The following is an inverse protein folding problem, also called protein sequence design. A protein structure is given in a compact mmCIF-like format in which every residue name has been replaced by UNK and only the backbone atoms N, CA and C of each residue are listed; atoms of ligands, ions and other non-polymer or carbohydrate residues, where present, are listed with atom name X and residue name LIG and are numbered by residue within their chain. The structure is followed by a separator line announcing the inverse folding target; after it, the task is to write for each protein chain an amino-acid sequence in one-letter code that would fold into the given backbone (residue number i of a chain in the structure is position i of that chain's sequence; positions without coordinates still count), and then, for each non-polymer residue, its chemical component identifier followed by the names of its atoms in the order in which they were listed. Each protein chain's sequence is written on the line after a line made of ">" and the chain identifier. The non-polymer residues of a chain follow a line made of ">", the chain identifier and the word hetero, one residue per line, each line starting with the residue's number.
data_IF_410071786118
#
_entry.id   IF_410071786118
#
_cell.length_a   1.000
_cell.length_b   1.000
_cell.length_c   1.000
_cell.angle_alpha   90.00
_cell.angle_beta   90.00
_cell.angle_gamma   90.00
#
_symmetry.space_group_name_H-M   'P 1'
#
loop_
_entity.id
_entity.type
_entity.pdbx_description
1 polymer ?
#
# COMPACT_ATOMS: atom_id res chain seq x y z
N UNK A 1 -15.59 -17.22 10.74
CA UNK A 1 -16.10 -16.09 12.12
C UNK A 1 -14.68 -15.25 11.27
N UNK A 2 -15.48 -13.78 11.53
CA UNK A 2 -13.88 -12.83 11.60
C UNK A 2 -12.95 -12.93 11.97
N UNK A 3 -11.47 -12.31 11.75
CA UNK A 3 -10.65 -12.38 12.62
C UNK A 3 -10.47 -11.59 13.92
N UNK A 4 -11.23 -10.51 14.16
CA UNK A 4 -11.47 -9.20 14.85
C UNK A 4 -12.30 -10.25 16.06
N UNK A 5 -13.26 -10.97 15.61
CA UNK A 5 -13.85 -12.04 16.74
C UNK A 5 -13.31 -13.05 17.77
N UNK A 6 -12.05 -13.58 17.05
CA UNK A 6 -11.17 -14.50 17.75
C UNK A 6 -9.75 -13.99 18.52
N UNK A 7 -9.14 -12.73 17.42
CA UNK A 7 -7.92 -12.34 18.17
C UNK A 7 -8.72 -10.41 18.46
N UNK A 8 -7.98 -10.57 19.96
CA UNK A 8 -8.35 -8.81 20.26
C UNK A 8 -7.27 -7.67 19.90
N UNK A 9 -6.34 -8.44 19.08
CA UNK A 9 -5.00 -7.76 18.49
C UNK A 9 -5.34 -7.34 17.58
N UNK A 10 -6.37 -7.62 16.38
CA UNK A 10 -7.11 -7.39 15.16
C UNK A 10 -8.22 -6.04 15.74
N UNK A 11 -8.01 -4.80 14.95
CA UNK A 11 -9.19 -4.09 15.12
C UNK A 11 -9.81 -4.32 14.19
N UNK A 12 -11.20 -4.16 14.86
CA UNK A 12 -12.63 -4.19 14.35
C UNK A 12 -12.63 -3.47 12.91
N UNK A 13 -11.95 -2.38 12.16
CA UNK A 13 -11.93 -1.68 11.32
C UNK A 13 -10.66 -1.92 10.42
N UNK A 14 -10.97 -1.68 9.21
CA UNK A 14 -9.96 -2.35 7.80
C UNK A 14 -9.70 -0.84 7.72
N UNK A 15 -10.35 0.72 8.34
CA UNK A 15 -9.85 1.77 7.77
C UNK A 15 -8.48 1.93 7.04
N UNK A 16 -7.69 1.74 7.40
CA UNK A 16 -6.23 1.62 6.52
C UNK A 16 -6.09 0.89 5.24
N UNK A 17 -6.37 -0.18 4.92
CA UNK A 17 -6.86 -1.01 3.53
C UNK A 17 -7.73 -0.28 2.89
N UNK A 18 -8.88 0.68 3.14
CA UNK A 18 -9.81 1.28 2.69
C UNK A 18 -9.14 2.75 2.55
N UNK A 19 -8.75 3.01 3.24
CA UNK A 19 -8.13 4.54 2.82
C UNK A 19 -7.13 4.18 1.79
N UNK A 20 -6.25 3.03 1.46
CA UNK A 20 -5.23 2.64 0.03
C UNK A 20 -6.24 2.52 -1.00
N UNK A 21 -7.53 2.04 -0.87
CA UNK A 21 -7.66 1.58 -2.76
C UNK A 21 -8.95 3.00 -2.77
N UNK A 22 -9.04 3.93 -1.68
CA UNK A 22 -10.13 5.11 -2.50
C UNK A 22 -9.39 6.25 -3.04
N UNK A 23 -7.97 6.01 -2.88
CA UNK A 23 -7.34 6.59 -4.01
C UNK A 23 -7.16 6.45 -5.77
N UNK A 24 -7.65 4.96 -5.60
CA UNK A 24 -8.04 4.29 -6.55
C UNK A 24 -8.76 5.23 -6.96
N UNK A 25 -10.24 4.90 -6.66
CA UNK A 25 -11.08 5.38 -7.14
C UNK A 25 -11.48 6.77 -7.53
N UNK A 26 -10.92 7.64 -6.55
CA UNK A 26 -10.67 9.12 -6.68
C UNK A 26 -10.07 9.41 -8.26
N UNK A 27 -8.64 8.71 -8.36
CA UNK A 27 -7.98 8.17 -9.33
C UNK A 27 -9.16 8.54 -10.74
N UNK A 28 -10.00 7.59 -10.07
CA UNK A 28 -11.43 6.95 -11.69
C UNK A 28 -11.88 8.47 -11.76
N UNK A 29 -12.88 8.53 -10.64
CA UNK A 29 -14.01 10.03 -10.38
C UNK A 29 -13.21 10.89 -10.78
N UNK A 30 -11.88 11.74 -10.49
CA UNK A 30 -11.54 12.87 -10.50
C UNK A 30 -10.40 13.14 -11.81
N UNK A 31 -9.70 12.25 -11.55
CA UNK A 31 -8.41 12.55 -13.04
C UNK A 31 -8.49 11.80 -14.15
N UNK A 32 -9.57 11.54 -14.49
CA UNK A 32 -9.72 11.37 -15.95
C UNK A 32 -9.52 9.76 -16.24
N UNK A 33 -9.83 8.59 -15.08
CA UNK A 33 -9.66 7.13 -15.13
C UNK A 33 -7.88 6.54 -16.06
N UNK A 34 -8.11 5.55 -16.20
CA UNK A 34 -6.94 4.66 -16.66
C UNK A 34 -7.25 4.37 -17.78
N UNK A 35 -6.26 5.35 -18.91
CA UNK A 35 -6.69 5.10 -20.55
C UNK A 35 -6.29 3.32 -20.45
N UNK A 36 -5.29 3.10 -20.23
CA UNK A 36 -4.56 1.42 -20.20
C UNK A 36 -4.43 1.14 -18.67
N UNK A 37 -4.47 -0.76 -19.07
CA UNK A 37 -4.51 -1.33 -17.65
C UNK A 37 -2.58 -0.94 -17.42
N UNK A 38 -1.68 -1.03 -18.26
CA UNK A 38 -0.34 -0.86 -18.04
C UNK A 38 -0.57 0.66 -16.91
N UNK A 39 -1.33 1.22 -17.25
CA UNK A 39 -0.73 3.04 -16.50
C UNK A 39 -1.30 2.51 -15.26
N UNK A 40 -2.60 1.92 -15.22
CA UNK A 40 -2.84 1.75 -13.15
C UNK A 40 -2.33 0.48 -12.83
N UNK A 41 -1.57 -0.38 -13.38
CA UNK A 41 -1.11 -1.52 -12.69
C UNK A 41 0.78 -0.46 -12.69
N UNK A 42 1.16 0.08 -12.98
CA UNK A 42 2.38 1.53 -12.83
C UNK A 42 1.52 1.92 -11.21
N UNK A 43 0.61 2.72 -11.64
CA UNK A 43 -0.04 3.66 -10.38
C UNK A 43 -0.28 2.69 -9.17
N UNK A 44 -0.98 1.70 -9.37
CA UNK A 44 -1.14 0.33 -8.03
C UNK A 44 0.30 0.43 -7.40
N UNK A 45 1.41 0.09 -8.60
CA UNK A 45 2.83 -0.69 -8.05
C UNK A 45 3.08 0.53 -7.20
N UNK A 46 3.63 2.22 -7.67
CA UNK A 46 4.31 2.78 -6.98
C UNK A 46 3.33 3.36 -5.40
N UNK A 47 1.99 3.29 -5.89
CA UNK A 47 1.12 3.63 -4.45
C UNK A 47 0.85 2.49 -3.16
N UNK A 48 1.45 0.97 -3.84
CA UNK A 48 1.31 -0.02 -2.67
C UNK A 48 2.48 -0.30 -2.14
N UNK A 49 4.23 0.40 -2.84
CA UNK A 49 5.09 0.51 -2.55
C UNK A 49 5.38 1.58 -1.05
N UNK A 50 4.75 2.62 -1.34
CA UNK A 50 4.56 4.00 -0.82
C UNK A 50 3.59 3.71 0.55
N UNK A 51 2.86 3.18 0.40
CA UNK A 51 1.80 2.50 1.43
C UNK A 51 2.49 1.58 2.30
N UNK A 52 3.37 0.31 1.89
CA UNK A 52 4.33 -0.66 2.71
C UNK A 52 5.14 0.59 3.33
N UNK A 53 6.46 1.38 2.98
CA UNK A 53 7.23 1.67 3.44
C UNK A 53 6.47 3.00 4.80
N UNK A 54 5.28 3.77 4.96
CA UNK A 54 4.51 3.95 5.34
C UNK A 54 4.05 2.92 6.72
N UNK A 55 3.70 1.58 6.08
CA UNK A 55 3.20 1.37 7.30
C UNK A 55 4.27 0.53 8.32
N UNK A 56 5.43 0.39 7.66
CA UNK A 56 6.66 0.27 8.65
C UNK A 56 7.61 0.98 9.12
N UNK A 57 6.48 2.16 8.92
CA UNK A 57 7.62 3.71 9.90
C UNK A 57 8.84 4.48 8.81
N UNK A 58 8.59 4.06 7.60
CA UNK A 58 9.88 4.50 7.01
C UNK A 58 9.18 6.00 6.41
N UNK A 59 10.52 7.23 6.56
CA UNK A 59 9.92 7.95 5.61
C UNK A 59 9.76 8.46 4.20
N UNK A 60 8.65 8.37 3.57
CA UNK A 60 8.13 8.67 2.39
C UNK A 60 9.59 9.45 1.38
N UNK A 61 10.15 10.38 1.90
CA UNK A 61 10.85 11.35 0.86
C UNK A 61 11.99 10.34 0.79
N UNK A 62 12.37 9.68 1.81
CA UNK A 62 13.77 8.98 1.84
C UNK A 62 13.73 7.36 0.97
N UNK A 63 12.36 6.99 0.91
CA UNK A 63 12.25 5.74 0.00
C UNK A 63 11.69 6.06 -0.90
N UNK A 64 11.51 7.47 -1.82
CA UNK A 64 11.49 8.04 -3.25
C UNK A 64 13.24 8.07 -3.69
N UNK A 65 13.59 8.85 -2.64
CA UNK A 65 15.23 9.34 -3.33
C UNK A 65 15.76 7.30 -3.29
N UNK A 66 16.00 6.35 -2.41
CA UNK A 66 16.37 5.33 -2.13
C UNK A 66 15.67 4.35 -3.85
N UNK A 67 14.64 4.43 -4.26
CA UNK A 67 13.93 4.05 -5.33
C UNK A 67 14.50 4.91 -6.66
N UNK A 68 14.56 5.70 -6.46
CA UNK A 68 15.52 6.36 -7.69
C UNK A 68 16.72 6.24 -7.72
N UNK A 69 17.13 5.80 -7.02
CA UNK A 69 19.08 5.11 -7.03
C UNK A 69 19.04 3.60 -6.95
N UNK A 70 17.96 3.22 -7.41
CA UNK A 70 17.83 1.76 -7.51
C UNK A 70 17.87 0.53 -6.34
N UNK A 71 17.68 1.34 -5.04
CA UNK A 71 17.72 0.54 -4.01
C UNK A 71 16.80 1.04 -3.51
N UNK A 72 15.34 -0.12 -3.74
CA UNK A 72 14.32 0.52 -3.01
C UNK A 72 14.11 -0.30 -1.66
N UNK A 73 13.39 0.16 -0.55
CA UNK A 73 12.93 -0.87 0.71
C UNK A 73 12.32 -1.99 0.08
N UNK A 74 12.55 -3.14 0.50
CA UNK A 74 11.76 -4.12 0.33
C UNK A 74 11.69 -4.32 2.00
N UNK A 75 10.30 -4.82 2.37
CA UNK A 75 10.32 -5.17 3.59
C UNK A 75 10.90 -7.05 3.87
N UNK A 76 11.21 -6.90 5.01
CA UNK A 76 11.84 -7.96 5.19
C UNK A 76 10.65 -9.26 5.40
N UNK A 77 10.39 -10.73 4.75
CA UNK A 77 8.93 -11.16 4.91
C UNK A 77 9.37 -11.65 5.85
N UNK A 78 8.70 -11.84 7.00
CA UNK A 78 9.00 -12.44 8.46
C UNK A 78 8.53 -14.05 8.46
N UNK A 79 9.49 -14.72 8.69
CA UNK A 79 9.09 -16.41 8.42
C UNK A 79 8.17 -16.52 8.84
N UNK A 80 7.43 -17.36 7.70
CA UNK A 80 6.02 -17.50 7.94
C UNK A 80 5.71 -18.25 9.34
N UNK A 81 5.62 -17.32 10.27
CA UNK A 81 5.04 -17.85 11.55
C UNK A 81 3.60 -19.07 11.50
N UNK A 82 3.95 -19.63 12.44
CA UNK A 82 2.73 -20.88 12.83
C UNK A 82 1.51 -20.66 12.21
#
# INVERSE_FOLDING_TARGET
>A
MPAYLIDPKVPFTNNHGEQDIRMIKVKQKISGCFRTLRGANLFARIRSYLSTCRKQGHNLWDACRRLALGQPFMPEVPAAGP
#
